data_IF_393819198666
#
_entry.id   IF_393819198666
#
_cell.length_a   1.000
_cell.length_b   1.000
_cell.length_c   1.000
_cell.angle_alpha   90.00
_cell.angle_beta   90.00
_cell.angle_gamma   90.00
#
_symmetry.space_group_name_H-M   'P 1'
#
loop_
_entity.id
_entity.type
_entity.pdbx_description
1 polymer ?
#
# COMPACT_ATOMS: atom_id res chain seq x y z
N UNK A 1 10.63 -31.02 -23.11
CA UNK A 1 10.54 -30.02 -22.05
C UNK A 1 10.56 -28.86 -23.23
N UNK A 2 10.21 -28.18 -23.35
CA UNK A 2 10.18 -26.61 -23.88
C UNK A 2 10.64 -25.63 -22.72
N UNK A 3 11.73 -25.27 -22.70
CA UNK A 3 13.28 -24.51 -21.80
C UNK A 3 12.40 -22.75 -22.45
N UNK A 4 12.32 -21.90 -21.21
CA UNK A 4 11.37 -20.66 -21.69
C UNK A 4 12.86 -19.48 -20.71
N UNK A 5 13.57 -19.42 -21.80
CA UNK A 5 14.36 -18.15 -21.13
C UNK A 5 13.81 -17.30 -20.48
N UNK A 6 13.75 -16.34 -19.43
CA UNK A 6 12.76 -15.31 -19.24
C UNK A 6 13.94 -14.35 -18.47
N UNK A 7 15.17 -14.55 -18.97
CA UNK A 7 16.06 -13.32 -18.87
C UNK A 7 16.89 -13.42 -17.47
N UNK A 8 17.04 -12.34 -16.51
CA UNK A 8 17.74 -11.68 -15.06
C UNK A 8 16.40 -11.95 -14.41
N UNK A 9 17.04 -12.74 -13.38
CA UNK A 9 15.85 -12.82 -12.48
C UNK A 9 16.01 -11.88 -10.98
N UNK A 10 15.31 -11.73 -10.35
CA UNK A 10 15.22 -10.85 -8.99
C UNK A 10 14.60 -11.82 -7.86
N UNK A 11 15.07 -11.97 -6.66
CA UNK A 11 14.60 -12.48 -5.50
C UNK A 11 13.35 -11.82 -5.50
N UNK A 12 11.90 -12.48 -4.95
CA UNK A 12 10.88 -11.47 -4.27
C UNK A 12 10.73 -10.46 -3.22
N UNK A 13 12.05 -10.84 -2.32
CA UNK A 13 11.89 -9.54 -1.56
C UNK A 13 12.55 -8.20 -1.97
N UNK A 14 13.16 -8.71 -3.12
CA UNK A 14 13.72 -6.96 -3.85
C UNK A 14 12.86 -6.52 -5.12
N UNK A 15 11.76 -7.48 -5.52
CA UNK A 15 10.85 -7.62 -6.12
C UNK A 15 9.83 -6.36 -5.29
N UNK A 16 9.57 -6.77 -4.23
CA UNK A 16 8.71 -6.32 -3.76
C UNK A 16 9.00 -5.03 -2.81
N UNK A 17 10.00 -4.61 -2.10
CA UNK A 17 11.02 -3.76 -2.31
C UNK A 17 10.79 -2.40 -3.33
N UNK A 18 11.38 -2.52 -4.25
CA UNK A 18 11.16 -1.97 -5.69
C UNK A 18 9.68 -1.27 -5.86
N UNK A 19 8.76 -2.35 -5.71
CA UNK A 19 7.41 -1.92 -6.33
C UNK A 19 6.81 -1.04 -4.76
N UNK A 20 7.29 -1.03 -4.01
CA UNK A 20 7.05 0.01 -2.78
C UNK A 20 7.70 0.64 -2.66
N UNK A 21 8.71 0.99 -2.40
CA UNK A 21 9.54 2.40 -2.22
C UNK A 21 9.44 3.44 -3.37
N UNK A 22 8.96 3.05 -4.35
CA UNK A 22 8.58 3.96 -5.32
C UNK A 22 7.18 4.78 -5.01
N UNK A 23 6.12 4.28 -4.88
CA UNK A 23 4.96 4.97 -4.43
C UNK A 23 4.94 6.23 -3.43
N UNK A 24 5.93 5.69 -2.49
CA UNK A 24 6.34 5.88 -1.44
C UNK A 24 7.01 7.46 -1.59
N UNK A 25 7.89 7.36 -2.22
CA UNK A 25 8.88 8.79 -3.12
C UNK A 25 7.64 9.52 -3.66
N UNK A 26 7.88 8.78 -4.46
CA UNK A 26 6.65 9.42 -5.76
C UNK A 26 5.62 10.11 -5.42
N UNK A 27 4.70 10.24 -4.03
CA UNK A 27 3.74 10.83 -2.82
C UNK A 27 4.43 11.82 -3.11
N UNK A 28 5.29 11.24 -1.95
CA UNK A 28 6.28 12.74 -1.38
C UNK A 28 6.87 13.79 -1.66
N UNK A 29 7.41 13.48 -3.12
CA UNK A 29 7.42 14.50 -4.11
C UNK A 29 6.16 15.41 -4.13
N UNK A 30 5.42 14.59 -4.69
CA UNK A 30 4.17 15.67 -5.06
C UNK A 30 3.76 16.43 -3.94
N UNK A 31 3.63 15.60 -2.58
CA UNK A 31 3.44 16.73 -0.91
C UNK A 31 3.91 17.58 -0.89
N UNK A 32 5.17 17.22 -1.27
CA UNK A 32 6.36 18.60 -0.89
C UNK A 32 6.71 19.95 -1.97
N UNK A 33 5.94 19.33 -2.99
CA UNK A 33 5.76 20.14 -4.41
C UNK A 33 7.02 20.62 -4.72
N UNK A 34 8.10 19.89 -5.07
CA UNK A 34 9.52 20.11 -5.55
C UNK A 34 9.09 21.07 -6.68
N UNK A 35 10.28 22.23 -6.98
CA UNK A 35 9.60 22.97 -7.73
C UNK A 35 10.32 22.89 -9.68
N UNK A 36 10.06 22.09 -9.92
CA UNK A 36 9.90 21.20 -11.47
C UNK A 36 8.31 20.46 -11.29
N UNK A 37 7.62 20.37 -10.42
CA UNK A 37 5.97 19.83 -10.84
C UNK A 37 5.15 21.12 -10.46
N UNK A 38 5.65 22.28 -9.42
CA UNK A 38 4.53 23.37 -9.43
C UNK A 38 5.53 24.22 -9.22
N UNK A 39 4.67 25.28 -9.49
CA UNK A 39 5.51 26.62 -9.42
C UNK A 39 6.24 27.23 -8.10
N UNK A 40 7.35 27.76 -8.14
CA UNK A 40 8.15 28.04 -6.93
C UNK A 40 7.34 28.36 -6.02
N UNK A 41 6.51 29.66 -5.84
CA UNK A 41 5.32 29.51 -4.92
C UNK A 41 4.69 28.81 -4.09
N UNK A 42 4.45 27.54 -5.01
CA UNK A 42 3.64 26.34 -4.06
C UNK A 42 5.18 25.80 -3.06
N UNK A 43 6.02 25.86 -3.57
CA UNK A 43 6.89 24.91 -2.82
C UNK A 43 7.04 25.16 -1.00
N UNK A 44 6.82 24.04 -0.63
CA UNK A 44 6.98 23.39 0.94
C UNK A 44 5.63 24.55 1.36
N UNK A 45 4.67 25.11 0.56
CA UNK A 45 3.78 25.83 1.21
C UNK A 45 2.94 24.63 2.30
N UNK A 46 2.25 25.22 3.71
CA UNK A 46 0.93 24.42 4.49
C UNK A 46 0.05 24.17 3.34
N UNK A 47 0.04 22.58 3.35
CA UNK A 47 -1.31 21.56 2.98
C UNK A 47 -2.70 22.08 3.85
N UNK A 48 -3.77 21.78 3.86
CA UNK A 48 -4.68 21.53 4.11
C UNK A 48 -5.27 19.85 5.24
N UNK A 49 -5.72 20.61 6.05
CA UNK A 49 -5.54 18.76 7.00
C UNK A 49 -6.00 18.20 6.89
N UNK A 50 -6.97 17.65 6.25
CA UNK A 50 -7.12 16.69 4.69
C UNK A 50 -6.14 15.96 4.00
N UNK A 51 -5.36 16.83 3.26
CA UNK A 51 -3.92 16.52 2.17
C UNK A 51 -2.86 16.20 3.29
N UNK A 52 -2.79 16.91 4.81
CA UNK A 52 -1.92 16.16 5.73
C UNK A 52 -2.38 14.84 5.92
N UNK A 53 -3.59 14.18 6.64
CA UNK A 53 -3.82 13.35 6.82
C UNK A 53 -3.81 12.25 5.64
N UNK A 54 -4.24 12.52 4.42
CA UNK A 54 -3.62 11.41 2.93
C UNK A 54 -2.62 11.04 3.07
N UNK A 55 -1.35 12.18 2.93
CA UNK A 55 -0.54 12.04 3.23
C UNK A 55 0.32 11.11 4.01
N UNK A 56 0.01 11.35 5.89
CA UNK A 56 0.25 10.47 6.68
C UNK A 56 -0.11 8.63 5.96
N UNK A 57 -1.37 8.59 6.02
CA UNK A 57 -2.13 7.44 5.47
C UNK A 57 -1.21 6.68 4.45
N UNK A 58 -0.66 7.48 3.13
CA UNK A 58 -0.18 6.79 2.38
C UNK A 58 1.18 6.45 2.94
N UNK A 59 1.61 7.53 3.59
CA UNK A 59 3.37 7.25 3.81
C UNK A 59 3.09 5.83 5.14
N UNK A 60 2.19 6.22 5.70
CA UNK A 60 1.77 4.93 6.96
C UNK A 60 1.84 3.55 6.27
N UNK A 61 0.55 3.05 5.06
CA UNK A 61 0.88 2.38 4.32
C UNK A 61 1.97 1.67 3.35
N UNK A 62 2.40 2.26 2.95
CA UNK A 62 3.72 2.07 1.81
C UNK A 62 4.90 1.78 2.70
N UNK A 63 5.36 2.15 3.83
CA UNK A 63 5.93 1.88 5.02
C UNK A 63 5.77 0.13 5.85
N UNK A 64 4.30 0.07 6.32
CA UNK A 64 4.48 -0.80 6.35
C UNK A 64 4.38 -1.92 6.14
N UNK A 65 3.97 -1.57 4.46
CA UNK A 65 4.22 -3.34 3.64
C UNK A 65 5.83 -2.96 3.53
N UNK A 66 6.97 -1.91 3.45
CA UNK A 66 8.29 -2.00 3.55
C UNK A 66 9.04 -2.99 4.81
N UNK A 67 8.10 -2.68 5.82
CA UNK A 67 8.27 -3.30 7.48
C UNK A 67 8.12 -5.03 7.01
N UNK A 68 6.84 -5.11 6.75
CA UNK A 68 6.60 -6.19 6.45
C UNK A 68 7.41 -6.99 5.29
N UNK A 69 7.62 -6.56 4.23
CA UNK A 69 8.29 -7.13 3.14
C UNK A 69 9.61 -7.43 3.49
N UNK A 70 10.33 -6.99 4.82
CA UNK A 70 11.60 -7.28 5.15
C UNK A 70 11.67 -8.55 6.45
N UNK A 71 10.31 -8.00 7.31
CA UNK A 71 10.44 -8.49 8.51
C UNK A 71 9.28 -9.92 9.02
N UNK A 72 8.02 -9.43 7.96
CA UNK A 72 6.87 -10.14 8.04
C UNK A 72 6.77 -11.47 7.15
N UNK A 73 7.36 -10.74 5.78
CA UNK A 73 6.83 -11.97 4.72
C UNK A 73 8.37 -13.00 4.40
N UNK A 74 7.95 -14.23 4.43
CA UNK A 74 8.88 -15.34 4.00
C UNK A 74 8.06 -15.78 2.82
N UNK A 75 8.72 -15.22 2.11
CA UNK A 75 8.85 -15.47 0.50
C UNK A 75 9.52 -16.74 0.07
N UNK A 76 9.03 -17.54 -0.69
CA UNK A 76 9.21 -18.99 -1.29
C UNK A 76 10.77 -18.90 -2.24
N UNK A 77 11.61 -19.83 -2.62
CA UNK A 77 12.67 -19.82 -3.21
C UNK A 77 12.40 -19.78 -5.03
N UNK A 78 11.30 -18.62 -5.71
CA UNK A 78 10.82 -18.46 -6.72
C UNK A 78 11.40 -16.72 -7.17
N UNK A 79 11.60 -16.51 -8.42
CA UNK A 79 12.09 -15.33 -8.93
C UNK A 79 11.66 -14.86 -10.08
N UNK A 80 11.51 -13.67 -9.90
CA UNK A 80 10.56 -13.15 -11.32
C UNK A 80 11.66 -12.55 -11.91
N UNK A 81 11.27 -12.66 -13.51
CA UNK A 81 11.87 -11.62 -14.48
C UNK A 81 12.18 -9.92 -14.61
N UNK A 82 13.22 -9.74 -14.44
CA UNK A 82 13.52 -8.05 -14.43
C UNK A 82 12.36 -6.78 -15.11
N UNK A 83 12.15 -7.75 -16.62
CA UNK A 83 11.02 -6.75 -17.58
C UNK A 83 9.81 -6.86 -16.82
N UNK A 84 9.49 -7.78 -15.88
CA UNK A 84 8.16 -7.83 -15.12
C UNK A 84 8.07 -6.62 -14.19
N UNK A 85 9.11 -7.05 -13.56
CA UNK A 85 9.37 -5.55 -11.89
C UNK A 85 9.53 -4.17 -12.38
N UNK A 86 10.01 -4.27 -13.58
CA UNK A 86 10.02 -2.82 -14.45
C UNK A 86 8.78 -2.50 -14.81
N UNK A 87 8.00 -2.82 -15.52
CA UNK A 87 6.26 -2.77 -15.27
C UNK A 87 5.40 -2.82 -14.33
N UNK A 88 5.52 -3.79 -13.06
CA UNK A 88 4.63 -3.36 -12.02
C UNK A 88 5.53 -2.48 -11.26
N UNK A 89 6.63 -1.63 -11.01
CA UNK A 89 7.28 -0.62 -10.52
C UNK A 89 6.53 0.31 -11.23
N UNK A 90 6.35 0.18 -12.88
CA UNK A 90 5.92 1.03 -13.64
C UNK A 90 4.62 1.61 -13.36
N UNK A 91 3.52 0.56 -13.32
CA UNK A 91 2.19 0.53 -12.69
C UNK A 91 1.90 1.45 -11.02
N UNK A 92 3.05 0.56 -10.07
CA UNK A 92 2.61 1.04 -9.03
C UNK A 92 2.95 2.69 -8.49
N UNK A 93 4.09 3.20 -8.93
CA UNK A 93 4.65 4.14 -8.86
C UNK A 93 3.89 5.25 -9.99
N UNK A 94 3.62 5.25 -11.10
CA UNK A 94 2.68 5.65 -11.56
C UNK A 94 1.06 6.19 -11.08
N UNK A 95 0.75 5.08 -10.79
CA UNK A 95 -0.56 5.23 -10.21
C UNK A 95 -0.42 5.79 -9.01
N UNK A 96 0.25 6.09 -8.18
CA UNK A 96 0.92 6.47 -6.70
C UNK A 96 0.89 8.06 -7.15
N UNK A 97 1.89 8.26 -8.10
CA UNK A 97 2.13 9.58 -8.42
C UNK A 97 0.68 10.51 -9.23
N UNK A 98 0.34 9.53 -10.07
CA UNK A 98 -0.85 10.06 -10.36
C UNK A 98 -2.09 10.71 -9.65
N UNK A 99 -2.37 9.74 -8.25
CA UNK A 99 -3.13 9.52 -7.00
C UNK A 99 -3.10 11.35 -6.47
N UNK A 100 -1.27 11.20 -5.78
CA UNK A 100 -0.38 11.95 -5.22
C UNK A 100 -0.73 13.44 -6.01
N UNK A 101 -0.56 13.69 -7.22
CA UNK A 101 -0.61 14.80 -7.89
C UNK A 101 -1.81 15.25 -7.77
N UNK A 102 -3.26 15.04 -7.72
CA UNK A 102 -4.45 15.41 -7.88
C UNK A 102 -4.74 16.01 -6.02
N UNK A 103 -4.34 15.11 -5.48
CA UNK A 103 -4.50 15.34 -3.53
C UNK A 103 -3.55 16.48 -3.54
N UNK A 104 -2.40 16.39 -3.89
CA UNK A 104 -1.58 17.70 -3.57
C UNK A 104 -1.58 18.45 -4.25
N UNK A 105 -2.79 18.70 -5.53
CA UNK A 105 -2.20 19.91 -6.31
C UNK A 105 -3.00 21.21 -5.30
N UNK A 106 -2.13 22.36 -5.73
CA UNK A 106 -2.99 23.53 -4.61
C UNK A 106 -4.41 24.00 -5.13
N UNK A 107 -5.10 23.80 -6.15
CA UNK A 107 -6.62 23.62 -6.59
C UNK A 107 -7.26 22.65 -5.90
N UNK A 108 -6.59 21.68 -4.80
CA UNK A 108 -7.54 20.65 -4.20
C UNK A 108 -8.33 20.97 -3.45
N UNK A 109 -9.52 20.61 -3.29
CA UNK A 109 -10.78 20.88 -2.74
C UNK A 109 -11.10 20.26 -1.63
N UNK A 110 -10.83 20.59 -0.66
CA UNK A 110 -11.20 19.44 0.83
C UNK A 110 -12.28 19.12 0.96
N UNK A 111 -12.43 17.98 1.21
CA UNK A 111 -14.00 17.45 1.68
C UNK A 111 -14.51 18.14 2.75
N UNK A 112 -16.20 17.98 2.47
CA UNK A 112 -16.56 19.10 3.49
C UNK A 112 -17.29 18.88 5.02
N UNK A 113 -17.06 17.60 5.07
CA UNK A 113 -17.83 16.92 6.43
C UNK A 113 -16.01 16.30 7.09
N UNK A 114 -15.51 17.18 8.56
CA UNK A 114 -14.63 16.78 8.81
C UNK A 114 -14.95 15.51 9.79
N UNK A 115 -16.48 14.84 9.75
CA UNK A 115 -17.35 13.59 10.53
C UNK A 115 -16.35 12.55 9.38
N UNK A 116 -16.93 12.88 8.30
CA UNK A 116 -16.34 11.86 7.09
C UNK A 116 -14.77 11.49 7.20
N UNK A 117 -13.83 12.54 7.40
CA UNK A 117 -12.57 12.57 7.40
C UNK A 117 -12.32 11.64 8.79
N UNK A 118 -12.67 11.87 9.66
CA UNK A 118 -12.36 11.36 10.81
C UNK A 118 -13.17 9.52 10.51
N UNK A 119 -13.74 9.42 10.17
CA UNK A 119 -15.01 7.94 10.00
C UNK A 119 -13.97 6.97 9.15
N UNK A 120 -13.54 8.01 8.25
CA UNK A 120 -12.68 7.23 7.08
C UNK A 120 -11.41 6.85 7.31
N UNK A 121 -10.59 7.82 8.67
CA UNK A 121 -9.46 7.79 8.94
C UNK A 121 -9.51 6.02 9.80
N UNK A 122 -10.60 6.21 10.74
CA UNK A 122 -11.02 5.06 11.62
C UNK A 122 -10.88 3.89 10.85
N UNK A 123 -11.48 3.82 9.80
CA UNK A 123 -11.93 2.50 8.72
C UNK A 123 -10.41 2.03 8.33
N UNK A 124 -9.85 3.21 7.67
CA UNK A 124 -8.23 2.95 7.17
C UNK A 124 -7.18 2.51 7.87
N UNK A 125 -7.28 2.89 9.62
CA UNK A 125 -6.37 2.10 10.39
C UNK A 125 -7.20 1.00 10.74
N UNK A 126 -8.33 0.49 11.39
CA UNK A 126 -8.63 -0.88 11.21
C UNK A 126 -8.09 -1.65 10.10
N UNK A 127 -8.87 -1.11 8.92
CA UNK A 127 -7.99 -2.52 7.76
C UNK A 127 -6.30 -2.26 7.53
N UNK A 128 -5.68 -1.31 7.89
CA UNK A 128 -4.24 -1.42 7.60
C UNK A 128 -3.77 -2.71 9.13
N UNK A 129 -4.15 -2.43 10.73
CA UNK A 129 -4.85 -3.53 11.44
C UNK A 129 -4.73 -4.64 11.13
N UNK A 130 -5.49 -5.16 10.70
CA UNK A 130 -6.50 -6.38 10.07
C UNK A 130 -5.83 -6.76 9.22
N UNK A 131 -5.42 -6.37 8.09
CA UNK A 131 -3.97 -6.73 6.83
C UNK A 131 -2.79 -7.06 7.36
N UNK A 132 -2.29 -6.13 8.30
CA UNK A 132 -1.13 -6.90 9.24
C UNK A 132 -1.54 -7.99 9.88
N UNK A 133 -2.39 -7.74 10.50
CA UNK A 133 -2.69 -9.09 11.69
C UNK A 133 -2.92 -10.81 10.45
N UNK A 134 -3.68 -10.16 9.29
CA UNK A 134 -3.66 -11.40 8.79
C UNK A 134 -2.03 -11.65 8.19
N UNK A 135 -1.74 -10.72 7.59
CA UNK A 135 0.06 -11.54 7.18
C UNK A 135 0.91 -11.94 8.39
N UNK A 136 0.74 -11.32 9.28
CA UNK A 136 1.45 -11.85 10.78
C UNK A 136 0.60 -13.85 11.10
N UNK A 137 -0.44 -13.96 10.70
CA UNK A 137 -0.73 -15.43 10.56
C UNK A 137 -0.60 -16.00 9.41
N UNK A 138 -0.53 -15.47 8.25
CA UNK A 138 -0.20 -16.15 7.19
C UNK A 138 1.48 -16.64 7.24
N UNK A 139 2.70 -15.32 7.72
CA UNK A 139 3.57 -16.18 8.44
C UNK A 139 4.19 -17.14 8.88
N UNK A 140 2.81 -17.54 9.78
CA UNK A 140 3.11 -18.28 10.91
C UNK A 140 3.17 -19.50 10.26
N UNK A 141 1.70 -19.48 9.61
CA UNK A 141 1.64 -21.22 8.93
C UNK A 141 3.05 -21.29 7.42
N UNK A 142 3.42 -20.63 6.90
CA UNK A 142 4.63 -21.09 6.40
C UNK A 142 5.86 -21.28 7.06
N UNK A 143 5.84 -20.99 8.49
CA UNK A 143 7.21 -21.04 9.20
C UNK A 143 6.47 -23.12 10.02
N UNK A 144 5.72 -23.16 10.08
CA UNK A 144 4.88 -24.95 10.87
C UNK A 144 5.74 -25.54 9.95
N UNK A 145 6.54 -26.77 10.55
CA UNK A 145 7.62 -28.19 10.06
C UNK A 145 6.31 -29.12 10.09
N UNK A 146 5.38 -28.80 10.53
CA UNK A 146 4.12 -30.09 9.90
C UNK A 146 3.35 -29.99 9.28
N UNK A 147 3.50 -29.54 7.87
CA UNK A 147 3.03 -28.80 6.43
C UNK A 147 2.37 -27.57 6.49
N UNK A 148 1.87 -27.55 4.92
CA UNK A 148 0.73 -26.53 4.85
C UNK A 148 -0.29 -26.48 5.20
N UNK A 149 -0.69 -25.86 6.13
CA UNK A 149 -2.18 -25.74 7.08
C UNK A 149 -2.74 -24.82 5.83
N UNK A 150 -4.08 -24.87 5.89
CA UNK A 150 -5.24 -24.05 5.63
C UNK A 150 -5.49 -22.51 6.71
N UNK A 151 -5.18 -21.67 6.29
CA UNK A 151 -5.49 -20.39 6.86
C UNK A 151 -7.10 -20.41 8.05
N UNK A 152 -7.25 -20.59 9.24
CA UNK A 152 -8.53 -20.35 10.41
C UNK A 152 -8.29 -19.21 10.67
N UNK A 153 -9.29 -18.43 11.00
CA UNK A 153 -9.71 -17.73 12.54
C UNK A 153 -9.37 -18.10 13.47
N UNK A 154 -8.51 -17.20 14.37
CA UNK A 154 -8.05 -17.58 15.43
C UNK A 154 -8.58 -16.50 16.64
N UNK A 155 -8.23 -16.56 17.63
CA UNK A 155 -9.03 -15.25 18.98
C UNK A 155 -8.98 -13.83 18.23
N UNK A 156 -8.02 -13.56 17.38
CA UNK A 156 -7.94 -12.40 16.43
C UNK A 156 -9.14 -11.70 16.03
N UNK A 157 -9.97 -11.07 16.67
CA UNK A 157 -10.93 -10.93 15.71
C UNK A 157 -10.80 -10.33 14.36
N UNK A 158 -9.86 -9.73 13.99
CA UNK A 158 -9.20 -9.68 12.53
C UNK A 158 -8.80 -11.08 11.55
N UNK A 159 -8.82 -11.78 12.38
CA UNK A 159 -8.84 -13.22 11.48
C UNK A 159 -10.03 -13.91 11.22
N UNK A 160 -11.50 -13.07 12.00
CA UNK A 160 -12.58 -13.96 11.30
C UNK A 160 -13.17 -13.56 10.32
N UNK A 161 -12.20 -12.96 9.48
CA UNK A 161 -12.69 -12.55 7.87
C UNK A 161 -12.58 -13.93 7.19
N UNK A 162 -11.47 -14.81 7.58
CA UNK A 162 -11.51 -16.18 6.96
C UNK A 162 -13.00 -17.02 6.98
N UNK A 163 -13.76 -16.38 7.84
CA UNK A 163 -14.75 -17.38 7.81
C UNK A 163 -15.46 -16.87 6.29
N UNK A 164 -15.58 -15.45 5.98
CA UNK A 164 -16.19 -15.22 4.95
C UNK A 164 -15.35 -14.93 3.37
N UNK A 165 -14.23 -14.99 3.42
CA UNK A 165 -13.17 -15.36 2.51
C UNK A 165 -11.78 -15.56 2.51
N UNK A 166 -11.16 -15.85 1.20
CA UNK A 166 -10.19 -17.05 1.17
C UNK A 166 -8.78 -16.25 0.91
N UNK A 167 -8.91 -14.60 1.06
CA UNK A 167 -7.58 -13.78 1.18
C UNK A 167 -7.79 -12.63 1.66
N UNK A 168 -8.53 -12.61 2.98
CA UNK A 168 -8.87 -11.62 4.08
C UNK A 168 -7.80 -10.06 4.02
N UNK A 169 -6.36 -10.56 3.53
CA UNK A 169 -5.47 -8.97 3.46
C UNK A 169 -5.87 -8.20 2.50
N UNK A 170 -6.37 -8.84 1.72
CA UNK A 170 -6.73 -8.37 0.06
C UNK A 170 -8.11 -7.65 0.27
N UNK A 171 -9.20 -8.19 0.98
CA UNK A 171 -10.36 -7.67 1.32
C UNK A 171 -9.91 -6.40 2.69
N UNK A 172 -9.09 -6.15 3.09
CA UNK A 172 -8.18 -5.37 3.88
C UNK A 172 -7.80 -4.20 3.40
N UNK A 173 -6.61 -5.11 2.25
CA UNK A 173 -6.04 -3.89 1.59
C UNK A 173 -7.16 -2.66 1.03
N UNK A 174 -8.11 -3.44 0.09
CA UNK A 174 -9.08 -2.82 -0.83
C UNK A 174 -10.16 -2.10 0.42
N UNK A 175 -10.36 -2.22 1.32
CA UNK A 175 -11.00 -1.57 2.32
C UNK A 175 -10.15 -0.15 3.48
N UNK A 176 -8.65 -0.43 2.91
CA UNK A 176 -7.79 0.85 3.00
C UNK A 176 -8.02 1.99 1.72
N UNK A 177 -7.61 1.10 0.90
CA UNK A 177 -7.97 1.94 -0.03
C UNK A 177 -9.72 2.98 -0.82
N UNK A 178 -10.76 1.92 -0.21
CA UNK A 178 -11.44 2.78 -0.34
C UNK A 178 -12.19 3.96 0.58
N UNK A 179 -11.48 3.39 1.83
CA UNK A 179 -11.16 4.38 3.05
C UNK A 179 -10.72 5.85 2.92
N UNK A 180 -9.64 5.47 1.96
CA UNK A 180 -8.22 6.24 1.41
C UNK A 180 -9.33 7.68 0.55
N UNK A 181 -10.16 7.12 -0.72
CA UNK A 181 -10.62 7.91 -1.35
C UNK A 181 -11.76 8.30 -0.77
N UNK A 182 -12.50 7.73 0.14
CA UNK A 182 -13.91 8.34 1.16
C UNK A 182 -12.81 9.50 1.90
N UNK A 183 -11.77 9.41 2.38
CA UNK A 183 -11.52 10.52 3.27
C UNK A 183 -10.56 11.96 2.10
N UNK A 184 -10.42 11.42 1.06
CA UNK A 184 -9.88 12.71 0.14
C UNK A 184 -11.05 12.94 -1.21
N UNK A 185 -12.10 12.28 -1.81
CA UNK A 185 -12.28 12.60 -2.09
C UNK A 185 -12.11 12.64 -3.60
N UNK A 186 -11.28 12.17 -3.78
CA UNK A 186 -10.74 12.15 -5.27
C UNK A 186 -10.96 11.22 -5.76
N UNK A 187 -11.14 11.31 -7.05
CA UNK A 187 -11.89 10.59 -8.13
C UNK A 187 -10.60 9.38 -8.61
N UNK A 188 -9.49 10.00 -8.81
CA UNK A 188 -8.19 9.12 -9.30
C UNK A 188 -7.54 8.74 -8.56
#
# INVERSE_FOLDING_TARGET
MYFKDLGPQLGWTMVFLAEYIGPLLSYLLFYFRIPYFYSNRYALSSSPHPVVLACVCHTFHYTKRLIETIFVHRFSHGTMPLRTIVKNCAYYWGFSAWLAYYINHPLYTPPYGELQVNYALILFVMCEMGNFSIHLTLNKLRGDPKGRRFPMPNKNPFTWLFFFVSCPNYTYEVGAWVSFSIMTQCLP
#
